data_IF_636957079554
#
_entry.id   IF_636957079554
#
_cell.length_a   1.000
_cell.length_b   1.000
_cell.length_c   1.000
_cell.angle_alpha   90.00
_cell.angle_beta   90.00
_cell.angle_gamma   90.00
#
_symmetry.space_group_name_H-M   'P 1'
#
loop_
_entity.id
_entity.type
_entity.pdbx_description
1 polymer ?
#
# COMPACT_ATOMS: atom_id res chain seq x y z
N UNK A 1 22.57 81.57 -2.40
CA UNK A 1 21.62 81.45 -2.04
C UNK A 1 20.99 80.48 -2.94
N UNK A 2 21.28 78.74 -3.21
CA UNK A 2 20.14 78.10 -3.98
C UNK A 2 19.83 77.45 -2.79
N UNK A 3 18.36 77.18 -3.13
CA UNK A 3 17.67 75.96 -2.24
C UNK A 3 18.01 74.34 -3.02
N UNK A 4 18.63 73.29 -2.65
CA UNK A 4 18.18 72.11 -2.94
C UNK A 4 19.33 71.55 -1.69
N UNK A 5 18.87 71.07 -0.69
CA UNK A 5 18.82 69.80 0.34
C UNK A 5 17.21 69.28 0.31
N UNK A 6 17.00 68.50 -0.13
CA UNK A 6 15.76 67.94 0.67
C UNK A 6 15.37 66.54 -0.31
N UNK A 7 15.30 64.97 0.07
CA UNK A 7 15.08 63.60 -0.13
C UNK A 7 15.79 62.91 -0.87
N UNK A 8 16.64 62.19 -0.05
CA UNK A 8 16.79 60.93 -0.30
C UNK A 8 16.37 60.05 1.00
N UNK A 9 14.78 59.74 0.86
CA UNK A 9 14.06 58.36 1.70
C UNK A 9 14.07 57.21 1.07
N UNK A 10 15.30 56.78 1.67
CA UNK A 10 15.49 55.20 1.20
C UNK A 10 13.94 54.18 1.58
N UNK A 11 13.29 53.60 -0.19
CA UNK A 11 12.90 52.88 0.47
C UNK A 11 13.72 51.18 0.93
N UNK A 12 13.55 51.12 2.06
CA UNK A 12 13.92 49.51 2.44
C UNK A 12 13.20 48.58 1.71
N UNK A 13 13.63 47.96 0.35
CA UNK A 13 12.49 46.70 -0.15
C UNK A 13 12.87 45.57 0.61
N UNK A 14 11.83 45.42 1.49
CA UNK A 14 11.77 44.45 1.90
C UNK A 14 11.82 43.07 0.87
N UNK A 15 12.88 42.45 0.76
CA UNK A 15 12.57 40.76 0.04
C UNK A 15 12.18 40.30 0.81
N UNK A 16 11.08 39.76 -0.05
CA UNK A 16 10.04 38.68 0.13
C UNK A 16 10.88 37.26 0.17
N UNK A 17 11.27 36.85 1.28
CA UNK A 17 12.05 35.20 0.59
C UNK A 17 10.91 34.30 0.70
N UNK A 18 11.02 33.89 -0.49
CA UNK A 18 9.62 32.73 -0.48
C UNK A 18 10.07 31.39 0.11
N UNK A 19 9.28 30.65 0.03
CA UNK A 19 9.65 29.16 0.90
C UNK A 19 10.55 28.42 -0.22
N UNK A 20 11.57 28.30 0.78
CA UNK A 20 12.48 27.60 0.13
C UNK A 20 12.32 26.45 -0.19
N UNK A 21 13.04 26.43 -1.95
CA UNK A 21 12.50 25.22 -2.59
C UNK A 21 12.70 23.71 -2.09
N UNK A 22 11.53 23.09 -1.50
CA UNK A 22 12.07 21.46 -0.92
C UNK A 22 12.44 20.68 -1.61
N UNK A 23 13.96 19.84 -1.28
CA UNK A 23 14.61 18.75 -1.67
C UNK A 23 13.67 17.70 -2.09
N UNK A 24 13.80 17.50 -3.48
CA UNK A 24 12.99 16.49 -3.78
C UNK A 24 13.69 15.18 -2.89
N UNK A 25 12.86 14.24 -2.35
CA UNK A 25 13.29 13.07 -1.82
C UNK A 25 13.56 11.89 -2.48
N UNK A 26 14.54 11.54 -2.37
CA UNK A 26 15.22 10.27 -3.03
C UNK A 26 14.29 9.00 -3.54
N UNK A 27 14.28 8.25 -4.25
CA UNK A 27 13.27 7.53 -4.56
C UNK A 27 13.23 6.13 -3.63
N UNK A 28 14.40 5.70 -2.89
CA UNK A 28 14.21 4.54 -2.32
C UNK A 28 13.48 5.43 -0.32
N UNK A 29 13.59 6.50 -0.47
CA UNK A 29 13.32 7.11 0.95
C UNK A 29 11.80 6.97 0.78
N UNK A 30 11.50 7.61 -0.18
CA UNK A 30 9.92 7.71 -0.37
C UNK A 30 9.14 6.34 -0.55
N UNK A 31 9.70 4.98 -0.75
CA UNK A 31 9.39 3.49 -1.07
C UNK A 31 9.17 3.25 0.60
N UNK A 32 10.66 3.26 1.49
CA UNK A 32 10.78 3.14 2.71
C UNK A 32 9.66 4.25 4.14
N UNK A 33 9.37 5.12 3.29
CA UNK A 33 8.39 6.11 3.82
C UNK A 33 6.94 5.21 3.81
N UNK A 34 6.76 5.07 3.15
CA UNK A 34 4.99 4.22 2.36
C UNK A 34 5.31 2.77 3.40
N UNK A 35 6.62 1.47 2.98
CA UNK A 35 6.24 0.21 3.95
C UNK A 35 5.86 0.50 5.39
N UNK A 36 6.59 2.32 5.82
CA UNK A 36 6.57 2.47 7.28
C UNK A 36 5.13 2.67 7.64
N UNK A 37 4.65 3.31 6.61
CA UNK A 37 3.53 3.81 7.32
C UNK A 37 1.70 2.80 6.74
N UNK A 38 2.06 1.80 5.95
CA UNK A 38 1.68 0.28 6.07
C UNK A 38 2.01 -0.22 7.29
N UNK A 39 3.08 -0.68 7.48
CA UNK A 39 3.37 -0.86 9.40
C UNK A 39 2.77 -0.77 10.13
N UNK A 40 2.58 0.64 10.84
CA UNK A 40 2.16 1.45 11.91
C UNK A 40 0.47 1.44 11.57
N UNK A 41 0.37 1.46 10.09
CA UNK A 41 -1.23 1.07 10.24
C UNK A 41 -1.57 -0.68 10.86
N UNK A 42 -0.98 -1.65 10.11
CA UNK A 42 -1.27 -2.56 10.27
C UNK A 42 -0.68 -3.31 12.21
N UNK A 43 0.32 -2.65 12.94
CA UNK A 43 0.42 -2.31 14.52
C UNK A 43 -0.96 -2.12 14.99
N UNK A 44 -1.36 -0.79 14.55
CA UNK A 44 -2.58 -0.73 15.18
C UNK A 44 -3.89 -1.11 14.88
N UNK A 45 -3.92 -2.28 13.97
CA UNK A 45 -5.13 -2.95 13.57
C UNK A 45 -5.01 -4.27 13.67
N UNK A 46 -4.52 -4.54 14.53
CA UNK A 46 -3.94 -6.37 14.96
C UNK A 46 -3.02 -7.27 14.89
N UNK A 47 -1.78 -6.78 13.96
CA UNK A 47 -0.88 -7.38 13.53
C UNK A 47 0.33 -6.04 14.48
N UNK A 48 0.53 -6.38 15.99
CA UNK A 48 1.18 -5.89 16.68
C UNK A 48 3.23 -5.86 16.53
N UNK A 49 3.20 -7.41 15.65
CA UNK A 49 4.40 -7.83 15.58
C UNK A 49 4.96 -7.28 13.83
N UNK A 50 4.20 -6.47 13.22
CA UNK A 50 4.42 -6.42 11.96
C UNK A 50 5.54 -5.22 11.96
N UNK A 51 6.32 -5.53 10.94
CA UNK A 51 8.09 -4.71 11.04
C UNK A 51 8.17 -4.73 9.15
N UNK A 52 9.51 -3.58 9.44
CA UNK A 52 9.59 -4.11 7.59
C UNK A 52 10.61 -4.81 7.81
N UNK A 53 10.72 -5.46 6.51
CA UNK A 53 11.29 -6.86 6.06
C UNK A 53 12.63 -5.69 5.78
N UNK A 54 14.02 -6.33 6.80
CA UNK A 54 15.48 -5.95 6.51
C UNK A 54 15.80 -6.76 5.14
N UNK A 55 16.31 -5.54 3.56
CA UNK A 55 16.59 -6.19 2.73
C UNK A 55 18.19 -7.33 3.12
N UNK A 56 17.52 -8.59 2.99
CA UNK A 56 18.57 -9.60 3.50
C UNK A 56 18.73 -10.33 2.23
N UNK A 57 19.91 -10.67 1.31
CA UNK A 57 19.83 -11.23 0.41
C UNK A 57 19.15 -11.36 -1.21
N UNK A 58 18.96 -12.87 -1.77
CA UNK A 58 18.83 -12.81 -2.93
C UNK A 58 16.78 -13.37 -3.14
N UNK A 59 16.15 -14.22 -1.92
CA UNK A 59 14.88 -14.04 -1.72
C UNK A 59 14.06 -12.90 -1.36
N UNK A 60 13.60 -12.05 -2.12
CA UNK A 60 12.23 -11.42 -1.88
C UNK A 60 11.30 -11.58 -1.31
N UNK A 61 10.68 -11.45 -0.64
CA UNK A 61 9.70 -12.20 0.61
C UNK A 61 8.62 -11.43 0.90
N UNK A 62 8.51 -9.97 -0.01
CA UNK A 62 7.85 -9.07 0.81
C UNK A 62 8.26 -8.08 1.48
N UNK A 63 7.31 -7.11 1.52
CA UNK A 63 7.94 -5.67 2.39
C UNK A 63 8.05 -5.86 3.09
N UNK A 64 7.28 -6.33 4.14
CA UNK A 64 6.92 -6.45 5.64
C UNK A 64 6.62 -7.96 6.19
N UNK A 65 7.12 -8.26 7.35
CA UNK A 65 6.93 -9.25 8.10
C UNK A 65 6.31 -9.00 9.26
N UNK A 66 5.96 -10.33 10.09
CA UNK A 66 4.98 -10.20 11.62
C UNK A 66 3.36 -10.52 11.30
N UNK A 67 2.91 -10.68 10.09
CA UNK A 67 1.84 -11.13 9.34
C UNK A 67 1.59 -12.76 9.04
N UNK A 68 1.20 -13.86 9.52
CA UNK A 68 1.57 -14.72 9.20
C UNK A 68 0.47 -14.74 8.02
N UNK A 69 1.16 -15.48 7.07
CA UNK A 69 0.35 -16.01 6.24
C UNK A 69 -0.17 -15.28 4.82
N UNK A 70 1.10 -13.92 5.25
CA UNK A 70 0.51 -12.54 4.24
C UNK A 70 1.76 -12.19 3.86
N UNK A 71 1.89 -11.93 2.45
CA UNK A 71 3.04 -11.38 1.99
C UNK A 71 2.72 -10.05 1.44
N UNK A 72 2.65 -9.37 1.44
CA UNK A 72 2.93 -7.59 1.69
C UNK A 72 4.15 -7.09 0.53
N UNK A 73 3.57 -6.03 -0.68
CA UNK A 73 3.75 -5.39 -1.37
C UNK A 73 3.69 -4.11 -1.68
N UNK A 74 4.49 -3.29 -1.03
CA UNK A 74 3.76 -1.81 -0.86
C UNK A 74 4.66 -0.80 -1.80
N UNK A 75 3.84 -0.17 -2.72
CA UNK A 75 4.61 0.79 -3.81
C UNK A 75 4.12 2.16 -3.42
N UNK A 76 5.04 3.06 -3.05
CA UNK A 76 5.09 4.54 -2.68
C UNK A 76 5.20 5.34 -3.72
N UNK A 77 4.82 6.69 -3.09
CA UNK A 77 5.18 7.99 -4.08
C UNK A 77 4.60 8.30 -5.46
N UNK A 78 4.96 9.15 -5.93
CA UNK A 78 4.31 9.53 -7.68
C UNK A 78 3.71 8.41 -8.66
N UNK A 79 4.80 7.39 -8.58
CA UNK A 79 4.97 5.99 -9.19
C UNK A 79 3.76 5.46 -8.84
N UNK A 80 3.18 5.10 -7.57
CA UNK A 80 2.03 4.44 -7.25
C UNK A 80 1.13 5.22 -7.19
N UNK A 81 0.94 6.88 -7.18
CA UNK A 81 -0.20 7.35 -7.24
C UNK A 81 -0.52 7.53 -8.64
N UNK A 82 0.15 7.41 -9.58
CA UNK A 82 0.00 7.37 -11.04
C UNK A 82 0.36 6.00 -11.68
N UNK A 83 -0.06 5.04 -11.04
CA UNK A 83 -0.02 3.78 -11.77
C UNK A 83 -1.14 3.12 -12.69
N UNK A 84 -0.45 2.98 -13.65
CA UNK A 84 -1.37 2.70 -14.95
C UNK A 84 -1.63 1.01 -14.47
N UNK A 85 -2.49 0.56 -15.43
CA UNK A 85 -2.94 -1.04 -15.20
C UNK A 85 -2.02 -1.71 -15.35
N UNK A 86 -1.09 -1.59 -16.38
CA UNK A 86 0.12 -2.43 -16.45
C UNK A 86 1.45 -2.42 -15.57
N UNK A 87 1.31 -1.50 -15.16
CA UNK A 87 2.55 -1.09 -13.59
C UNK A 87 1.43 -1.83 -12.72
N UNK A 88 0.07 -1.79 -12.58
CA UNK A 88 -0.29 -2.91 -12.09
C UNK A 88 -0.18 -4.46 -11.47
N UNK A 89 -0.41 -4.55 -13.09
CA UNK A 89 -0.30 -5.99 -13.09
C UNK A 89 0.85 -6.40 -12.62
N UNK A 90 2.11 -5.66 -13.47
CA UNK A 90 3.81 -5.80 -13.66
C UNK A 90 3.56 -6.07 -11.93
N UNK A 91 3.50 -5.57 -10.69
CA UNK A 91 3.45 -5.33 -9.46
C UNK A 91 2.60 -6.73 -8.86
N UNK A 92 1.65 -6.93 -9.03
CA UNK A 92 1.09 -7.98 -8.59
C UNK A 92 1.41 -9.31 -9.30
N UNK A 93 2.47 -9.37 -10.42
CA UNK A 93 3.23 -10.42 -10.79
C UNK A 93 4.42 -10.42 -9.77
N UNK A 94 4.53 -9.54 -9.19
CA UNK A 94 5.97 -9.31 -8.71
C UNK A 94 5.63 -10.00 -6.83
N UNK A 95 4.37 -9.31 -6.67
CA UNK A 95 3.93 -9.97 -5.35
C UNK A 95 3.07 -11.02 -5.23
N UNK A 96 3.20 -11.95 -6.60
CA UNK A 96 2.91 -13.40 -6.60
C UNK A 96 3.94 -14.33 -6.32
N UNK A 97 4.89 -13.72 -7.19
CA UNK A 97 6.26 -14.51 -7.07
C UNK A 97 6.76 -14.16 -5.50
N UNK A 98 7.03 -13.54 -5.08
CA UNK A 98 7.60 -13.12 -3.74
C UNK A 98 6.51 -13.98 -2.39
N UNK A 99 5.21 -13.91 -2.50
CA UNK A 99 4.20 -14.85 -1.86
C UNK A 99 4.48 -16.25 -1.97
N UNK A 100 5.02 -16.64 -2.98
CA UNK A 100 5.04 -18.35 -3.10
C UNK A 100 6.48 -18.71 -3.05
N UNK A 101 7.58 -17.63 -2.78
CA UNK A 101 9.03 -17.67 -2.36
C UNK A 101 8.93 -17.21 -0.53
N UNK A 102 7.78 -16.57 -0.43
CA UNK A 102 7.57 -16.70 1.27
C UNK A 102 6.43 -17.57 1.92
N UNK A 103 6.21 -18.93 1.05
CA UNK A 103 5.18 -20.05 2.01
C UNK A 103 3.86 -18.81 1.99
N UNK A 104 3.67 -17.97 1.93
CA UNK A 104 2.29 -17.08 2.32
C UNK A 104 1.19 -17.63 1.05
N UNK A 105 -0.09 -17.44 1.91
CA UNK A 105 -1.54 -17.97 1.91
C UNK A 105 -1.76 -17.30 0.61
N UNK A 106 -1.47 -15.33 0.81
CA UNK A 106 -2.10 -14.45 -0.25
C UNK A 106 -1.07 -13.22 -0.13
N UNK A 107 -1.14 -12.86 -1.65
CA UNK A 107 -0.10 -11.76 -1.57
C UNK A 107 -1.15 -10.23 -1.42
N UNK A 108 -0.53 -9.10 -1.16
CA UNK A 108 -1.14 -7.89 -0.83
C UNK A 108 -0.70 -6.83 -1.09
N UNK A 109 -0.76 -6.39 -2.62
CA UNK A 109 -0.21 -5.50 -3.21
C UNK A 109 -0.89 -3.92 -2.86
N UNK A 110 -0.11 -2.94 -1.83
CA UNK A 110 -0.61 -1.88 -0.81
C UNK A 110 -0.21 -0.57 -2.23
N UNK A 111 -0.90 0.26 -2.60
CA UNK A 111 -0.36 1.64 -3.52
C UNK A 111 -0.65 2.60 -2.42
N UNK A 112 0.11 3.74 -2.41
CA UNK A 112 -0.26 4.89 -1.93
C UNK A 112 -1.14 5.56 -2.72
N UNK A 113 -2.43 6.23 -2.23
CA UNK A 113 -3.33 6.60 -2.89
C UNK A 113 -3.10 8.03 -3.27
N UNK A 114 -3.47 8.37 -4.30
CA UNK A 114 -3.04 10.55 -4.96
C UNK A 114 -4.16 11.19 -3.57
N UNK A 115 -3.46 12.18 -3.12
CA UNK A 115 -4.36 12.87 -1.91
C UNK A 115 -4.21 12.71 -0.69
N UNK A 116 -3.67 11.06 -0.20
CA UNK A 116 -4.01 10.26 1.10
C UNK A 116 -2.48 10.19 1.68
N UNK A 117 -2.45 11.08 2.87
CA UNK A 117 -0.94 11.08 3.58
C UNK A 117 -1.12 9.46 4.43
N UNK A 118 0.14 9.38 4.25
CA UNK A 118 1.01 8.13 5.45
C UNK A 118 -0.03 7.83 6.75
N UNK A 119 -0.64 9.17 7.62
CA UNK A 119 -1.62 8.72 9.06
C UNK A 119 -2.44 8.30 8.29
N UNK A 120 -3.21 8.74 6.86
CA UNK A 120 -4.50 7.92 6.53
C UNK A 120 -4.50 6.40 6.11
N UNK A 121 -3.09 5.80 6.02
CA UNK A 121 -2.94 4.62 5.46
C UNK A 121 -3.49 3.39 4.96
N UNK A 122 -4.76 3.48 5.94
CA UNK A 122 -5.68 2.46 5.63
C UNK A 122 -6.94 2.96 4.61
N UNK A 123 -6.81 4.20 3.99
CA UNK A 123 -7.41 5.20 3.19
C UNK A 123 -6.92 4.24 1.04
N UNK A 124 -5.63 4.11 1.76
CA UNK A 124 -4.56 3.16 0.55
C UNK A 124 -5.46 2.49 -0.21
N UNK A 125 -4.99 1.93 -1.52
CA UNK A 125 -5.79 0.95 -2.21
C UNK A 125 -4.86 -0.52 -1.54
N UNK A 126 -5.49 -1.53 -1.54
CA UNK A 126 -5.06 -2.81 -1.23
C UNK A 126 -5.74 -3.68 -2.87
N UNK A 127 -4.89 -4.17 -2.98
CA UNK A 127 -4.91 -5.02 -4.56
C UNK A 127 -4.69 -6.43 -4.08
N UNK A 128 -5.87 -7.52 -4.22
CA UNK A 128 -5.57 -8.62 -3.80
C UNK A 128 -6.50 -9.44 -5.23
N UNK A 129 -6.24 -10.68 -4.89
CA UNK A 129 -7.24 -11.68 -6.36
C UNK A 129 -8.00 -11.85 -5.95
N UNK A 130 -9.16 -11.69 -6.78
CA UNK A 130 -10.34 -11.66 -6.40
C UNK A 130 -11.22 -12.97 -5.22
N UNK A 131 -10.54 -14.25 -6.08
CA UNK A 131 -10.78 -15.67 -5.14
C UNK A 131 -10.35 -15.31 -3.81
N UNK A 132 -9.30 -14.41 -3.41
CA UNK A 132 -8.85 -14.14 -1.82
C UNK A 132 -9.85 -13.36 -0.81
N UNK A 133 -10.09 -12.33 -2.12
CA UNK A 133 -11.87 -11.37 -1.34
C UNK A 133 -12.60 -12.08 -1.11
N UNK A 134 -13.14 -12.82 -2.33
CA UNK A 134 -14.41 -13.47 -1.81
C UNK A 134 -14.13 -15.02 -0.72
N UNK A 135 -13.18 -15.09 -0.60
CA UNK A 135 -12.48 -16.24 0.76
C UNK A 135 -12.97 -15.62 1.16
N UNK A 136 -12.44 -14.72 1.73
CA UNK A 136 -12.09 -13.73 3.53
C UNK A 136 -13.61 -13.30 3.53
N UNK A 137 -14.10 -12.88 2.59
CA UNK A 137 -15.67 -12.49 3.19
C UNK A 137 -16.54 -13.46 3.19
N UNK A 138 -16.69 -14.56 2.97
CA UNK A 138 -17.34 -15.81 3.35
C UNK A 138 -16.73 -16.24 4.15
N UNK A 139 -15.38 -16.16 4.82
CA UNK A 139 -14.91 -16.59 6.40
C UNK A 139 -15.43 -15.58 7.05
N UNK A 140 -15.59 -14.46 6.76
CA UNK A 140 -16.14 -13.56 7.69
C UNK A 140 -17.66 -13.44 8.27
N UNK A 141 -18.10 -13.67 7.13
CA UNK A 141 -19.56 -14.00 6.78
C UNK A 141 -20.25 -15.19 7.75
N UNK A 142 -19.32 -15.99 8.02
CA UNK A 142 -19.47 -17.53 8.58
C UNK A 142 -18.82 -17.20 10.15
N UNK A 143 -18.27 -16.28 10.65
CA UNK A 143 -17.90 -15.77 11.91
C UNK A 143 -18.89 -15.38 12.74
N UNK A 144 -19.62 -14.51 11.45
CA UNK A 144 -21.13 -13.67 12.28
C UNK A 144 -22.33 -14.70 12.05
N UNK A 145 -22.02 -15.52 11.81
CA UNK A 145 -23.62 -16.76 12.09
C UNK A 145 -23.93 -16.40 11.08
N UNK A 146 -23.69 -16.71 9.92
CA UNK A 146 -24.32 -17.18 8.25
C UNK A 146 -24.28 -18.15 8.57
N UNK A 147 -25.34 -19.07 7.52
CA UNK A 147 -25.17 -20.22 6.94
C UNK A 147 -23.88 -20.68 6.44
N UNK A 148 -22.95 -22.05 6.76
CA UNK A 148 -21.97 -22.14 6.61
C UNK A 148 -21.62 -22.08 4.41
N UNK A 149 -21.42 -21.17 4.14
CA UNK A 149 -20.85 -21.55 2.80
C UNK A 149 -19.92 -22.41 2.90
N UNK A 150 -20.44 -23.74 1.97
CA UNK A 150 -19.59 -25.11 2.57
C UNK A 150 -18.56 -24.74 1.15
N UNK A 151 -18.45 -24.15 -0.01
CA UNK A 151 -17.30 -23.86 -1.11
C UNK A 151 -16.73 -23.43 -0.47
N UNK A 152 -15.87 -22.41 0.14
CA UNK A 152 -15.04 -21.98 0.93
C UNK A 152 -13.30 -22.41 0.76
N UNK A 153 -13.61 -23.40 0.91
CA UNK A 153 -12.36 -24.64 0.49
C UNK A 153 -11.82 -24.68 -0.62
N UNK A 154 -12.98 -25.02 -1.52
CA UNK A 154 -12.84 -25.33 -3.04
C UNK A 154 -12.78 -23.86 -4.08
N UNK A 155 -13.42 -22.62 -3.03
CA UNK A 155 -13.15 -21.50 -4.01
C UNK A 155 -11.68 -21.35 -3.70
N UNK A 156 -11.39 -21.55 -2.53
CA UNK A 156 -9.60 -21.11 -2.49
C UNK A 156 -8.75 -22.40 -3.70
N UNK A 157 -9.42 -23.64 -3.43
CA UNK A 157 -8.70 -24.51 -4.19
C UNK A 157 -9.13 -24.15 -5.81
N UNK A 158 -10.16 -23.48 -5.99
CA UNK A 158 -10.22 -23.24 -7.87
C UNK A 158 -9.74 -22.13 -8.09
N UNK A 159 -9.57 -21.20 -7.51
CA UNK A 159 -9.20 -19.99 -7.51
C UNK A 159 -7.74 -19.96 -7.75
N UNK A 160 -6.80 -20.50 -6.83
CA UNK A 160 -5.47 -21.06 -6.81
C UNK A 160 -4.85 -21.61 -7.88
N UNK A 161 -5.47 -22.44 -8.22
CA UNK A 161 -5.01 -23.81 -8.80
C UNK A 161 -6.02 -23.81 -10.78
N UNK A 162 -6.86 -23.78 -10.74
CA UNK A 162 -7.60 -24.15 -11.75
C UNK A 162 -7.84 -22.83 -13.23
N UNK A 163 -7.29 -23.50 -13.87
CA UNK A 163 -7.15 -22.47 -15.07
C UNK A 163 -8.35 -22.38 -15.93
N UNK A 164 -9.10 -23.25 -15.52
CA UNK A 164 -10.89 -22.66 -16.35
C UNK A 164 -11.32 -21.33 -15.44
N UNK A 165 -11.42 -21.14 -14.43
CA UNK A 165 -11.55 -19.99 -13.66
C UNK A 165 -10.50 -18.45 -13.84
N UNK A 166 -9.67 -18.00 -15.10
CA UNK A 166 -8.99 -17.05 -15.09
C UNK A 166 -9.23 -15.58 -14.07
N UNK A 167 -11.02 -15.31 -14.83
CA UNK A 167 -11.34 -14.03 -13.83
C UNK A 167 -11.31 -14.11 -12.38
N UNK A 168 -11.42 -15.19 -11.50
CA UNK A 168 -10.82 -15.45 -10.32
C UNK A 168 -9.61 -14.96 -10.11
N UNK A 169 -8.11 -14.73 -10.74
CA UNK A 169 -7.61 -14.23 -10.48
C UNK A 169 -7.39 -12.81 -10.70
N UNK A 170 -8.21 -12.11 -11.44
CA UNK A 170 -8.54 -10.85 -11.78
C UNK A 170 -8.17 -9.61 -10.28
N UNK A 171 -7.64 -8.83 -10.22
CA UNK A 171 -7.51 -8.01 -8.91
C UNK A 171 -8.86 -7.06 -8.63
N UNK A 172 -9.03 -7.57 -7.49
CA UNK A 172 -10.19 -6.87 -6.40
C UNK A 172 -9.43 -6.02 -5.50
N UNK A 173 -9.83 -4.35 -6.14
CA UNK A 173 -9.18 -3.62 -5.35
C UNK A 173 -10.14 -2.54 -3.84
N UNK A 174 -9.82 -2.69 -3.23
CA UNK A 174 -10.28 -2.14 -1.94
C UNK A 174 -9.62 -1.25 -1.12
N UNK A 175 -10.05 -0.51 -0.16
CA UNK A 175 -9.29 -0.14 1.13
C UNK A 175 -8.35 -1.26 1.39
N UNK A 176 -7.30 -0.45 2.00
CA UNK A 176 -6.56 -1.06 2.94
C UNK A 176 -6.92 -1.33 4.28
N UNK A 177 -7.90 -0.46 4.98
CA UNK A 177 -8.90 -1.02 6.06
C UNK A 177 -9.54 -2.26 5.83
N UNK A 178 -10.68 -2.06 4.50
CA UNK A 178 -11.58 -3.91 4.22
C UNK A 178 -10.33 -4.37 4.35
N UNK A 179 -9.41 -4.39 3.34
CA UNK A 179 -8.71 -5.59 3.00
C UNK A 179 -8.18 -6.34 4.80
N UNK A 180 -7.85 -5.33 5.13
CA UNK A 180 -7.18 -5.40 6.82
C UNK A 180 -8.41 -6.01 7.65
N UNK A 181 -9.42 -5.48 7.43
CA UNK A 181 -10.75 -6.52 8.16
C UNK A 181 -10.85 -7.47 7.91
N UNK A 182 -10.88 -8.22 6.33
CA UNK A 182 -11.20 -9.57 6.41
C UNK A 182 -9.85 -10.36 6.43
N UNK A 183 -8.75 -9.91 6.45
CA UNK A 183 -7.49 -10.56 6.41
C UNK A 183 -7.01 -11.09 7.97
N UNK A 184 -8.01 -10.30 9.04
CA UNK A 184 -8.13 -10.70 10.27
C UNK A 184 -9.12 -11.69 10.45
N UNK A 185 -10.28 -11.71 9.71
CA UNK A 185 -11.23 -12.69 10.13
C UNK A 185 -11.37 -14.09 10.24
#
# INVERSE_FOLDING_TARGET
MTINELRAGGREGKTATGPAPRKKRRPRAIGTDAERAVVRYLQATGWPAAERRALRGRQDAGDITGTPGICWEVKGGDQARRASDRDVAQWLAEAERERQAADADVAVLVLQRAGVGAPRAGRWWAIVPLWAATYLQAMTDRADGAPAYTGGADLYAIGASDPRTPWMRAPARLLLADAVALLRA
#
